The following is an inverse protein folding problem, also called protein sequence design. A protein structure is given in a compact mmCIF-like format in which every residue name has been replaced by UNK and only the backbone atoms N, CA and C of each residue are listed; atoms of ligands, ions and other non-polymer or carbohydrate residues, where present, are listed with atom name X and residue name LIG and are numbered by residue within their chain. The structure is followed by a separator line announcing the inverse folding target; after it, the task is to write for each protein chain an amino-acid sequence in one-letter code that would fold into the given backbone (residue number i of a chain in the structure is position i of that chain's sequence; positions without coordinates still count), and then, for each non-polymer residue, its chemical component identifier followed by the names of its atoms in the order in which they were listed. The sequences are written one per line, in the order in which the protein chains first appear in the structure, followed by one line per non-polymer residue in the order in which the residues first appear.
data_IF_724218651332
#
_entry.id   IF_724218651332
#
_cell.length_a   1.000
_cell.length_b   1.000
_cell.length_c   1.000
_cell.angle_alpha   90.00
_cell.angle_beta   90.00
_cell.angle_gamma   90.00
#
_symmetry.space_group_name_H-M   'P 1'
#
loop_
_entity.id
_entity.type
_entity.pdbx_description
1 polymer ?
#
# COMPACT_ATOMS: atom_id res chain seq x y z
N UNK A 1 -0.46 28.04 11.68
CA UNK A 1 0.35 26.99 11.85
C UNK A 1 0.51 25.58 10.55
N UNK A 2 1.74 25.07 10.41
CA UNK A 2 1.80 24.27 8.79
C UNK A 2 1.00 22.90 9.07
N UNK A 3 0.48 22.77 8.65
CA UNK A 3 -0.53 21.18 8.04
C UNK A 3 0.68 20.54 7.11
N UNK A 4 1.34 19.54 7.57
CA UNK A 4 1.49 18.93 6.60
C UNK A 4 0.85 17.87 5.55
N UNK A 5 0.97 18.04 4.61
CA UNK A 5 0.27 17.33 3.29
C UNK A 5 1.09 15.71 3.20
N UNK A 6 -0.15 14.13 3.21
CA UNK A 6 0.17 13.27 3.16
C UNK A 6 1.45 13.55 1.98
N UNK A 7 1.72 14.28 0.99
CA UNK A 7 2.75 13.84 0.01
C UNK A 7 4.15 14.46 0.76
N UNK A 8 4.04 15.44 1.44
CA UNK A 8 4.95 16.51 1.63
C UNK A 8 5.60 14.91 3.03
N UNK A 9 4.79 14.01 3.85
CA UNK A 9 5.23 13.06 4.56
C UNK A 9 5.91 12.06 4.14
N UNK A 10 5.04 11.63 2.65
CA UNK A 10 6.23 10.55 2.08
C UNK A 10 7.44 11.27 1.29
N UNK A 11 7.22 12.46 1.53
CA UNK A 11 8.92 12.78 0.73
C UNK A 11 10.04 12.67 1.93
N UNK A 12 9.81 12.95 3.11
CA UNK A 12 10.76 13.23 4.04
C UNK A 12 10.62 11.57 4.29
N UNK A 13 10.03 10.77 4.47
CA UNK A 13 9.81 9.20 4.90
C UNK A 13 11.14 8.31 3.68
N UNK A 14 10.64 9.27 2.71
CA UNK A 14 11.64 8.82 1.10
C UNK A 14 13.20 9.45 1.19
N UNK A 15 13.46 10.74 1.69
CA UNK A 15 14.94 11.58 1.99
C UNK A 15 15.17 10.68 3.14
N UNK A 16 14.25 10.20 4.20
CA UNK A 16 15.39 9.22 4.95
C UNK A 16 16.02 8.40 4.46
N UNK A 17 14.83 7.30 3.95
CA UNK A 17 15.48 5.94 3.43
C UNK A 17 16.42 6.15 2.22
N UNK A 18 16.54 7.23 1.50
CA UNK A 18 17.70 7.01 0.75
C UNK A 18 18.76 7.40 1.27
N UNK A 19 19.13 8.04 2.32
CA UNK A 19 19.79 8.39 3.49
C UNK A 19 20.28 7.37 4.04
N UNK A 20 19.81 6.38 4.03
CA UNK A 20 20.19 4.76 4.67
C UNK A 20 19.92 5.12 6.01
N UNK A 21 18.70 6.04 6.55
CA UNK A 21 18.48 5.69 7.63
C UNK A 21 17.30 4.40 8.14
N UNK A 22 17.45 4.09 9.15
CA UNK A 22 16.39 3.49 9.55
C UNK A 22 15.30 3.57 10.10
N UNK A 23 13.69 2.40 9.88
CA UNK A 23 12.51 3.52 9.97
C UNK A 23 12.47 3.83 11.35
N UNK A 24 13.11 3.56 12.74
CA UNK A 24 12.75 4.12 14.03
C UNK A 24 13.26 5.47 13.65
N UNK A 25 15.22 5.68 12.57
CA UNK A 25 15.25 7.22 12.68
C UNK A 25 14.24 7.83 12.03
N UNK A 26 13.60 7.53 10.94
CA UNK A 26 12.90 8.48 10.20
C UNK A 26 11.72 8.29 10.73
N UNK A 27 10.94 7.80 11.83
CA UNK A 27 9.82 8.39 12.46
C UNK A 27 10.24 9.12 13.30
N UNK A 28 11.27 9.48 14.29
CA UNK A 28 11.89 10.34 15.11
C UNK A 28 11.86 11.83 14.29
N UNK A 29 12.82 11.41 13.46
CA UNK A 29 13.08 12.91 12.58
C UNK A 29 11.36 13.30 12.10
N UNK A 30 10.59 12.83 11.86
CA UNK A 30 8.96 12.92 11.42
C UNK A 30 8.50 13.33 12.41
N UNK A 31 8.47 13.00 13.61
CA UNK A 31 7.90 13.87 14.94
C UNK A 31 8.24 14.81 15.38
N UNK A 32 9.55 15.05 15.04
CA UNK A 32 10.44 16.41 15.50
C UNK A 32 10.19 17.10 14.32
N UNK A 33 9.61 17.04 13.23
CA UNK A 33 9.60 17.73 12.18
C UNK A 33 8.11 18.17 12.01
N UNK A 34 7.21 17.92 12.34
CA UNK A 34 6.22 17.54 12.21
C UNK A 34 5.21 17.24 12.87
N UNK A 35 6.10 17.54 14.07
CA UNK A 35 4.83 17.42 15.00
C UNK A 35 4.19 15.66 15.78
N UNK A 36 3.81 15.48 16.73
CA UNK A 36 3.19 14.52 18.04
C UNK A 36 2.44 13.71 16.62
N UNK A 37 1.46 14.48 16.03
CA UNK A 37 0.56 13.94 15.51
C UNK A 37 0.52 13.53 13.99
N UNK A 38 2.11 13.36 13.26
CA UNK A 38 1.51 13.78 12.02
C UNK A 38 1.95 12.39 11.29
N UNK A 39 2.24 11.48 11.78
CA UNK A 39 2.53 10.11 11.50
C UNK A 39 2.26 8.84 12.87
N UNK A 40 1.77 8.23 13.11
CA UNK A 40 2.11 6.99 13.60
C UNK A 40 3.00 5.88 13.32
N UNK A 41 4.24 5.54 14.52
CA UNK A 41 5.12 4.69 13.69
C UNK A 41 4.55 3.41 12.71
N UNK A 42 3.76 2.99 12.93
CA UNK A 42 3.29 1.61 12.47
C UNK A 42 2.93 1.88 11.08
N UNK A 43 2.47 3.41 10.58
CA UNK A 43 2.16 4.03 9.17
C UNK A 43 3.66 3.90 8.72
N UNK A 44 4.53 4.90 9.40
CA UNK A 44 5.90 4.98 8.90
C UNK A 44 6.70 3.70 8.48
N UNK A 45 6.71 2.60 9.16
CA UNK A 45 7.44 1.66 8.96
C UNK A 45 6.05 0.82 7.73
N UNK A 46 5.18 1.25 7.70
CA UNK A 46 4.32 0.42 6.77
C UNK A 46 4.41 1.07 5.14
N UNK A 47 5.06 2.66 5.42
CA UNK A 47 5.36 3.27 3.99
C UNK A 47 7.28 3.04 4.01
N UNK A 48 8.53 2.56 4.75
CA UNK A 48 9.25 2.26 4.38
C UNK A 48 9.78 1.03 3.72
N UNK A 49 9.05 0.15 4.26
CA UNK A 49 8.87 -0.96 3.64
C UNK A 49 8.26 -1.42 2.39
N UNK A 50 6.99 -0.69 1.81
CA UNK A 50 6.48 -0.32 0.43
C UNK A 50 7.78 0.09 -0.34
N UNK A 51 8.43 1.60 0.31
CA UNK A 51 9.04 1.87 -0.85
C UNK A 51 10.48 1.16 -0.89
N UNK A 52 11.03 0.49 0.00
CA UNK A 52 12.24 -1.25 -0.17
C UNK A 52 11.63 -2.11 -0.85
N UNK A 53 10.20 -2.44 -1.13
CA UNK A 53 10.22 -3.83 -2.01
C UNK A 53 9.33 -3.19 -3.40
N UNK A 54 8.90 -1.93 -3.35
CA UNK A 54 8.51 -1.63 -4.66
C UNK A 54 9.96 -1.22 -5.12
N UNK A 55 10.90 -1.55 -5.73
CA UNK A 55 11.59 -1.28 -6.50
C UNK A 55 11.84 0.05 -7.52
N UNK A 56 11.59 0.93 -7.19
CA UNK A 56 11.74 2.44 -7.86
C UNK A 56 10.13 2.47 -8.39
N UNK A 57 9.52 2.36 -7.41
CA UNK A 57 7.78 3.07 -7.78
C UNK A 57 8.24 4.29 -6.60
N UNK A 58 9.10 5.23 -6.68
CA UNK A 58 8.99 6.76 -5.80
C UNK A 58 7.30 6.99 -6.39
N UNK A 59 6.47 6.52 -6.53
CA UNK A 59 5.44 7.47 -6.61
C UNK A 59 4.83 7.84 -5.12
N UNK A 60 4.22 9.28 -5.26
CA UNK A 60 3.95 9.36 -3.72
C UNK A 60 2.61 10.11 -3.58
N UNK A 61 1.54 9.18 -4.44
CA UNK A 61 0.17 8.97 -4.78
C UNK A 61 -0.20 8.06 -4.01
N UNK A 62 -1.47 8.05 -3.26
CA UNK A 62 -1.99 6.72 -3.28
C UNK A 62 -2.20 5.43 -4.22
N UNK A 63 -1.91 4.38 -4.25
CA UNK A 63 -2.79 3.77 -5.08
C UNK A 63 -4.32 3.67 -5.91
N UNK A 64 -4.37 3.87 -6.82
CA UNK A 64 -6.09 3.23 -6.93
C UNK A 64 -6.95 2.52 -6.44
N UNK A 65 -7.23 2.92 -5.36
CA UNK A 65 -7.83 1.29 -4.33
C UNK A 65 -9.07 0.69 -5.33
N UNK A 66 -8.71 -1.01 -5.96
CA UNK A 66 -9.38 -1.23 -6.72
C UNK A 66 -10.77 -1.59 -5.83
N UNK A 67 -12.09 -0.92 -6.28
CA UNK A 67 -13.25 -0.98 -5.78
C UNK A 67 -14.08 -2.10 -5.90
N UNK A 68 -14.75 -2.30 -5.16
CA UNK A 68 -15.64 -3.52 -4.95
C UNK A 68 -16.17 -4.15 -6.37
N UNK A 69 -15.68 -5.02 -7.27
CA UNK A 69 -15.83 -5.40 -8.20
C UNK A 69 -16.86 -5.72 -8.29
N UNK A 70 -18.50 -5.01 -9.03
CA UNK A 70 -19.82 -5.12 -8.64
C UNK A 70 -19.63 -6.41 -10.18
N UNK A 71 -20.07 -7.51 -8.64
CA UNK A 71 -20.46 -8.82 -9.10
C UNK A 71 -20.53 -9.06 -10.67
N UNK A 72 -19.75 -10.08 -11.19
CA UNK A 72 -19.55 -10.74 -12.42
C UNK A 72 -21.22 -11.53 -12.68
N UNK A 73 -22.28 -10.59 -12.93
CA UNK A 73 -23.55 -12.35 -13.07
C UNK A 73 -22.86 -13.26 -14.32
N UNK A 74 -22.10 -14.09 -13.44
CA UNK A 74 -22.24 -15.31 -13.78
C UNK A 74 -23.45 -15.86 -14.10
N UNK A 75 -24.28 -15.66 -15.21
CA UNK A 75 -24.88 -16.51 -16.13
C UNK A 75 -23.99 -17.62 -17.01
N UNK A 76 -22.81 -18.03 -16.47
CA UNK A 76 -22.25 -19.02 -16.90
C UNK A 76 -23.20 -20.17 -17.27
N UNK A 77 -23.57 -20.37 -18.48
CA UNK A 77 -24.45 -21.90 -18.56
C UNK A 77 -23.66 -23.17 -18.07
N UNK A 78 -23.49 -23.55 -16.86
CA UNK A 78 -22.97 -25.08 -16.05
C UNK A 78 -23.78 -26.16 -17.16
N UNK A 79 -22.62 -26.50 -18.19
CA UNK A 79 -23.05 -27.15 -19.49
C UNK A 79 -22.58 -28.97 -18.08
N UNK A 80 -23.96 -29.03 -18.25
CA UNK A 80 -23.63 -30.48 -17.51
C UNK A 80 -23.40 -31.88 -18.01
N UNK A 81 -22.17 -31.92 -17.28
CA UNK A 81 -21.89 -33.37 -17.71
C UNK A 81 -22.22 -34.35 -17.37
N UNK A 82 -23.10 -35.07 -18.89
CA UNK A 82 -23.72 -36.15 -18.41
C UNK A 82 -22.70 -36.98 -18.23
N UNK A 83 -22.90 -38.31 -17.15
CA UNK A 83 -21.94 -39.17 -17.12
C UNK A 83 -22.32 -40.39 -18.10
N UNK A 84 -21.39 -40.75 -18.70
CA UNK A 84 -21.14 -42.16 -19.59
C UNK A 84 -21.97 -43.22 -18.70
N UNK A 85 -22.54 -44.05 -19.38
CA UNK A 85 -23.48 -44.94 -19.05
C UNK A 85 -22.45 -46.28 -19.39
N UNK A 86 -21.27 -46.56 -18.40
CA UNK A 86 -21.00 -48.19 -18.94
C UNK A 86 -21.66 -49.27 -18.73
N UNK A 87 -22.21 -49.55 -19.54
CA UNK A 87 -23.06 -50.76 -19.71
C UNK A 87 -21.97 -51.89 -20.01
N UNK A 88 -22.19 -52.78 -19.13
CA UNK A 88 -21.14 -53.92 -19.32
C UNK A 88 -21.99 -55.05 -20.18
#
# INVERSE_FOLDING_TARGET
MYTPNKEHIRYIVLFEFLRGNTTSSAAKTLKNTLGSDAVNQKTCRRWFTAVAFKKNDFSLRNETRAGCSKKLNCNLPLMKMQPAILEN
#
